data_IF_583624197969
#
_entry.id   IF_583624197969
#
_cell.length_a   1.000
_cell.length_b   1.000
_cell.length_c   1.000
_cell.angle_alpha   90.00
_cell.angle_beta   90.00
_cell.angle_gamma   90.00
#
_symmetry.space_group_name_H-M   'P 1'
#
loop_
_entity.id
_entity.type
_entity.pdbx_description
1 polymer ?
#
# COMPACT_ATOMS: atom_id res chain seq x y z
N UNK A 1 17.79 -10.45 53.76
CA UNK A 1 16.72 -11.41 52.48
C UNK A 1 15.60 -10.19 52.85
N UNK A 2 14.46 -10.13 53.70
CA UNK A 2 13.10 -8.82 53.72
C UNK A 2 13.77 -7.95 52.90
N UNK A 3 14.38 -7.06 52.85
CA UNK A 3 15.09 -5.75 52.34
C UNK A 3 14.79 -5.85 50.71
N UNK A 4 15.02 -7.07 50.19
CA UNK A 4 15.23 -7.25 49.06
C UNK A 4 13.79 -7.46 48.00
N UNK A 5 13.13 -8.23 49.07
CA UNK A 5 12.00 -8.38 48.51
C UNK A 5 10.74 -6.79 48.55
N UNK A 6 11.21 -6.17 49.99
CA UNK A 6 10.67 -4.93 49.41
C UNK A 6 11.15 -3.89 48.58
N UNK A 7 12.11 -3.91 48.18
CA UNK A 7 12.82 -3.29 47.08
C UNK A 7 11.82 -3.54 45.41
N UNK A 8 12.02 -5.15 45.31
CA UNK A 8 11.47 -5.46 43.88
C UNK A 8 10.17 -5.61 43.90
N UNK A 9 9.39 -5.54 44.89
CA UNK A 9 7.73 -4.77 45.24
C UNK A 9 6.99 -3.25 44.97
N UNK A 10 8.65 -2.64 45.13
CA UNK A 10 8.22 -0.97 44.74
C UNK A 10 8.68 -0.49 43.09
N UNK A 11 9.79 -1.68 42.83
CA UNK A 11 9.91 -1.34 41.74
C UNK A 11 8.97 -2.06 40.47
N UNK A 12 8.29 -2.78 41.22
CA UNK A 12 6.77 -3.41 40.54
C UNK A 12 6.02 -2.51 40.80
N UNK A 13 5.74 -1.51 41.11
CA UNK A 13 4.62 -0.60 41.74
C UNK A 13 4.40 0.19 40.92
N UNK A 14 5.94 1.15 40.66
CA UNK A 14 6.38 1.83 39.92
C UNK A 14 6.27 1.27 38.38
N UNK A 15 6.55 0.53 38.13
CA UNK A 15 6.27 -0.46 36.43
C UNK A 15 5.03 0.12 36.52
N UNK A 16 4.30 -0.41 37.20
CA UNK A 16 2.46 -0.92 37.21
C UNK A 16 1.93 0.95 37.08
N UNK A 17 2.63 1.65 37.55
CA UNK A 17 1.99 3.18 37.82
C UNK A 17 2.67 3.96 36.25
N UNK A 18 3.76 3.51 36.18
CA UNK A 18 3.91 4.21 34.57
C UNK A 18 3.53 3.42 33.50
N UNK A 19 2.83 1.70 33.26
CA UNK A 19 2.13 1.41 32.39
C UNK A 19 0.55 2.24 32.54
N UNK A 20 -0.14 2.61 33.64
CA UNK A 20 -0.91 3.12 34.03
C UNK A 20 -1.28 4.84 33.24
N UNK A 21 0.39 5.27 33.40
CA UNK A 21 0.10 6.67 33.13
C UNK A 21 -0.49 6.72 31.62
N UNK A 22 0.60 5.61 30.79
CA UNK A 22 0.69 5.24 29.20
C UNK A 22 -0.75 4.95 29.20
N UNK A 23 -1.89 4.11 29.81
CA UNK A 23 -2.89 3.70 29.40
C UNK A 23 -3.69 5.09 29.79
N UNK A 24 -3.51 5.88 30.72
CA UNK A 24 -4.45 7.05 31.11
C UNK A 24 -4.41 8.03 29.29
N UNK A 25 -3.22 8.04 29.05
CA UNK A 25 -2.69 9.12 27.87
C UNK A 25 -3.11 8.29 26.69
N UNK A 26 -3.51 7.29 26.53
CA UNK A 26 -3.70 6.21 25.37
C UNK A 26 -5.12 6.56 25.26
N UNK A 27 -6.00 6.82 26.35
CA UNK A 27 -7.24 6.65 26.54
C UNK A 27 -7.93 8.33 26.44
N UNK A 28 -7.41 9.32 27.26
CA UNK A 28 -7.38 10.33 26.38
C UNK A 28 -7.33 10.76 24.69
N UNK A 29 -6.64 10.69 24.49
CA UNK A 29 -6.08 10.46 23.24
C UNK A 29 -7.28 10.01 22.26
N UNK A 30 -7.68 8.36 23.03
CA UNK A 30 -8.76 8.19 22.19
C UNK A 30 -10.55 8.79 22.53
N UNK A 31 -10.26 8.87 23.89
CA UNK A 31 -11.47 9.97 23.62
C UNK A 31 -12.32 11.36 23.18
N UNK A 32 -10.58 11.82 23.19
CA UNK A 32 -10.96 13.28 22.68
C UNK A 32 -11.13 13.08 20.85
N UNK A 33 -10.34 12.42 19.98
CA UNK A 33 -10.12 11.90 18.72
C UNK A 33 -10.92 12.15 18.03
N UNK A 34 -12.41 11.76 18.89
CA UNK A 34 -13.54 11.61 17.35
C UNK A 34 -13.80 12.80 17.28
N UNK A 35 -14.07 13.58 18.44
CA UNK A 35 -14.66 14.88 18.72
C UNK A 35 -13.48 15.75 17.39
N UNK A 36 -12.22 15.69 17.65
CA UNK A 36 -11.48 16.49 16.64
C UNK A 36 -11.19 16.00 15.59
N UNK A 37 -11.67 14.46 14.71
CA UNK A 37 -11.46 14.53 13.74
C UNK A 37 -13.22 14.81 13.07
N UNK A 38 -14.32 15.32 14.15
CA UNK A 38 -15.09 15.55 13.34
C UNK A 38 -15.14 17.36 13.13
N UNK A 39 -14.83 17.80 14.01
CA UNK A 39 -14.50 19.18 13.90
C UNK A 39 -13.81 20.08 12.99
N UNK A 40 -12.44 19.00 12.62
CA UNK A 40 -11.68 18.78 11.39
C UNK A 40 -12.17 19.21 10.21
N UNK A 41 -12.98 18.07 9.74
CA UNK A 41 -14.14 17.55 8.67
C UNK A 41 -14.87 18.89 8.88
N UNK A 42 -15.45 19.15 9.12
CA UNK A 42 -16.49 20.30 9.42
C UNK A 42 -15.73 21.31 9.10
N UNK A 43 -14.71 22.02 9.34
CA UNK A 43 -13.55 23.24 9.64
C UNK A 43 -13.22 23.04 7.47
N UNK A 44 -12.49 21.78 7.68
CA UNK A 44 -12.33 21.90 6.06
C UNK A 44 -13.21 21.91 5.36
N UNK A 45 -14.66 21.28 5.11
CA UNK A 45 -15.29 21.03 4.47
C UNK A 45 -16.36 23.04 4.11
N UNK A 46 -15.94 23.71 5.04
CA UNK A 46 -16.34 24.77 5.42
C UNK A 46 -15.01 25.50 4.70
N UNK A 47 -14.23 25.51 4.28
CA UNK A 47 -13.10 26.32 3.67
C UNK A 47 -13.44 25.73 2.54
N UNK A 48 -13.27 24.98 2.33
CA UNK A 48 -13.38 24.31 0.48
C UNK A 48 -14.52 24.59 0.87
N UNK A 49 -15.76 24.98 0.66
CA UNK A 49 -16.67 25.63 0.31
C UNK A 49 -16.80 26.97 0.15
N UNK A 50 -16.32 27.63 0.93
CA UNK A 50 -15.82 29.14 0.98
C UNK A 50 -15.00 29.51 -0.67
N UNK A 51 -13.84 28.28 -1.07
CA UNK A 51 -13.79 28.67 -1.94
C UNK A 51 -13.98 28.12 -3.32
N UNK A 52 -14.93 27.32 -3.02
CA UNK A 52 -15.84 26.64 -4.25
C UNK A 52 -16.96 27.42 -4.68
N UNK A 53 -17.31 28.21 -3.65
CA UNK A 53 -18.61 29.30 -4.35
C UNK A 53 -17.90 30.31 -5.14
N UNK A 54 -16.39 30.93 -4.88
CA UNK A 54 -15.77 32.05 -5.59
C UNK A 54 -15.22 31.49 -6.93
N UNK A 55 -15.02 30.22 -7.05
CA UNK A 55 -14.86 29.55 -8.49
C UNK A 55 -15.67 28.17 -8.38
N UNK A 56 -16.78 28.16 -9.51
CA UNK A 56 -17.71 27.03 -9.42
C UNK A 56 -17.40 26.11 -10.29
N UNK A 57 -16.53 26.45 -11.29
CA UNK A 57 -15.54 25.31 -12.47
C UNK A 57 -14.35 24.78 -11.61
N UNK A 58 -13.85 24.83 -10.30
CA UNK A 58 -13.13 24.55 -9.87
C UNK A 58 -12.73 22.70 -9.42
N UNK A 59 -13.60 21.91 -10.17
CA UNK A 59 -13.33 20.78 -9.74
C UNK A 59 -12.94 20.02 -11.08
N UNK A 60 -12.64 20.48 -12.12
CA UNK A 60 -12.38 19.64 -13.53
C UNK A 60 -11.42 18.90 -13.33
N UNK A 61 -10.29 18.67 -12.31
CA UNK A 61 -9.40 17.80 -12.46
C UNK A 61 -10.18 16.28 -11.28
N UNK A 62 -11.16 16.75 -10.51
CA UNK A 62 -11.71 15.71 -9.98
C UNK A 62 -12.71 15.05 -10.79
N UNK A 63 -13.08 15.74 -11.53
CA UNK A 63 -14.37 15.54 -12.70
C UNK A 63 -13.95 14.19 -13.21
N UNK A 64 -12.42 14.56 -14.17
CA UNK A 64 -11.56 13.74 -14.97
C UNK A 64 -10.61 12.72 -14.42
N UNK A 65 -10.47 12.55 -13.16
CA UNK A 65 -9.85 11.69 -12.63
C UNK A 65 -11.41 10.64 -12.34
N UNK A 66 -12.55 10.89 -11.62
CA UNK A 66 -13.23 10.08 -11.54
C UNK A 66 -13.83 9.16 -12.81
N UNK A 67 -14.31 10.32 -13.88
CA UNK A 67 -14.08 9.47 -15.34
C UNK A 67 -13.54 8.99 -15.69
N UNK A 68 -11.93 8.88 -15.55
CA UNK A 68 -10.99 8.06 -16.14
C UNK A 68 -11.06 7.00 -15.15
N UNK A 69 -11.15 7.17 -14.06
CA UNK A 69 -11.53 5.52 -13.19
C UNK A 69 -12.86 4.86 -13.28
N UNK A 70 -13.94 5.10 -14.01
CA UNK A 70 -14.96 4.56 -14.36
C UNK A 70 -14.81 3.85 -16.14
N UNK A 71 -14.05 4.84 -16.74
CA UNK A 71 -13.98 4.17 -17.90
C UNK A 71 -12.89 3.09 -18.11
N UNK A 72 -11.42 3.18 -17.03
CA UNK A 72 -11.09 2.18 -16.83
C UNK A 72 -11.60 0.96 -16.15
N UNK A 73 -12.29 1.19 -14.92
CA UNK A 73 -13.08 0.15 -14.21
C UNK A 73 -14.35 -0.71 -15.58
N UNK A 74 -14.56 0.03 -16.48
CA UNK A 74 -15.76 -0.44 -17.45
C UNK A 74 -15.13 -1.31 -18.25
N UNK A 75 -13.80 -1.31 -19.09
CA UNK A 75 -12.80 -1.88 -19.65
C UNK A 75 -12.71 -2.98 -18.93
N UNK A 76 -12.23 -3.11 -17.69
CA UNK A 76 -11.63 -4.34 -17.10
C UNK A 76 -13.06 -5.66 -16.92
N UNK A 77 -14.12 -5.24 -16.36
CA UNK A 77 -15.49 -5.74 -16.59
C UNK A 77 -15.68 -6.19 -17.84
N UNK A 78 -15.78 -5.68 -18.95
CA UNK A 78 -15.46 -6.18 -20.33
C UNK A 78 -14.30 -6.91 -20.79
N UNK A 79 -13.20 -7.10 -20.43
CA UNK A 79 -12.31 -7.83 -20.66
C UNK A 79 -12.31 -9.50 -19.41
N UNK A 80 -12.77 -9.45 -18.56
CA UNK A 80 -13.14 -9.86 -17.62
C UNK A 80 -14.54 -11.11 -17.93
N UNK A 81 -15.16 -10.48 -18.74
CA UNK A 81 -16.47 -11.34 -19.05
C UNK A 81 -17.13 -11.71 -20.87
N UNK A 82 -16.65 -13.04 -21.09
CA UNK A 82 -16.47 -13.14 -22.48
C UNK A 82 -17.83 -13.82 -22.59
N UNK A 83 -18.81 -12.75 -23.80
CA UNK A 83 -20.40 -13.40 -23.68
C UNK A 83 -21.07 -13.52 -22.43
N UNK A 84 -21.38 -12.67 -22.17
CA UNK A 84 -23.28 -12.73 -21.48
C UNK A 84 -23.81 -11.55 -21.51
N UNK A 85 -25.57 -11.75 -21.64
CA UNK A 85 -26.29 -10.48 -22.02
C UNK A 85 -26.61 -10.09 -20.64
N UNK A 86 -26.03 -10.47 -19.44
CA UNK A 86 -26.24 -9.90 -18.12
C UNK A 86 -24.98 -8.74 -18.17
N UNK A 87 -24.09 -8.45 -19.08
CA UNK A 87 -23.20 -7.07 -19.08
C UNK A 87 -23.75 -6.26 -19.16
N UNK A 88 -24.84 -5.54 -19.86
CA UNK A 88 -25.46 -4.32 -20.23
C UNK A 88 -26.45 -3.59 -18.95
N UNK A 89 -26.51 -4.44 -17.84
CA UNK A 89 -27.09 -4.82 -16.38
C UNK A 89 -25.64 -4.43 -16.26
N UNK A 90 -24.40 -5.19 -15.99
CA UNK A 90 -24.05 -5.16 -14.95
C UNK A 90 -22.67 -3.61 -15.07
N UNK A 91 -22.54 -3.39 -16.40
CA UNK A 91 -21.92 -2.23 -16.36
C UNK A 91 -22.52 -0.75 -16.18
N UNK A 92 -24.32 -0.97 -16.36
CA UNK A 92 -25.14 0.17 -15.73
C UNK A 92 -25.24 0.09 -13.84
N UNK A 93 -24.82 -1.11 -13.54
CA UNK A 93 -24.58 -1.01 -11.62
C UNK A 93 -23.05 -1.23 -11.21
N UNK A 94 -22.34 0.16 -12.02
CA UNK A 94 -21.03 0.22 -11.56
C UNK A 94 -21.52 1.30 -9.77
N UNK A 95 -20.98 0.70 -8.65
CA UNK A 95 -21.07 1.55 -7.92
C UNK A 95 -20.66 2.86 -7.61
N UNK A 96 -21.11 4.04 -7.05
CA UNK A 96 -20.38 4.94 -6.86
C UNK A 96 -19.15 5.49 -6.24
N UNK A 97 -19.35 4.21 -5.23
CA UNK A 97 -18.10 3.86 -4.15
C UNK A 97 -17.18 3.40 -4.98
N UNK A 98 -16.86 1.69 -5.46
CA UNK A 98 -16.30 1.16 -6.17
C UNK A 98 -15.52 2.11 -7.61
N UNK A 99 -16.08 2.99 -7.99
CA UNK A 99 -15.66 4.02 -9.03
C UNK A 99 -14.80 4.99 -8.35
N UNK A 100 -15.02 5.59 -7.07
CA UNK A 100 -14.28 6.41 -6.07
C UNK A 100 -13.09 5.28 -5.40
N UNK A 101 -13.32 4.55 -5.09
CA UNK A 101 -12.29 3.49 -4.71
C UNK A 101 -11.03 3.46 -5.74
N UNK A 102 -11.79 2.30 -6.60
CA UNK A 102 -10.89 2.68 -7.95
C UNK A 102 -9.81 3.84 -8.34
N UNK A 103 -10.45 5.06 -8.36
CA UNK A 103 -9.87 6.56 -8.42
C UNK A 103 -8.91 6.31 -7.89
N UNK A 104 -8.67 6.26 -6.39
CA UNK A 104 -7.70 6.50 -5.44
C UNK A 104 -6.54 5.88 -5.68
N UNK A 105 -6.73 3.98 -6.29
CA UNK A 105 -5.64 3.46 -6.07
C UNK A 105 -4.80 3.66 -7.60
N UNK A 106 -6.00 4.05 -8.68
CA UNK A 106 -5.29 4.74 -9.80
C UNK A 106 -4.25 5.96 -9.55
N UNK A 107 -4.94 6.58 -8.19
CA UNK A 107 -3.67 8.11 -8.20
C UNK A 107 -2.52 7.51 -7.17
N UNK A 108 -2.34 6.55 -6.75
CA UNK A 108 -0.81 5.86 -6.87
C UNK A 108 0.25 5.33 -7.25
N UNK A 109 -0.94 4.98 -8.92
CA UNK A 109 0.12 4.43 -9.60
C UNK A 109 0.29 6.02 -10.69
N UNK A 110 -0.15 7.38 -10.28
CA UNK A 110 -0.25 8.09 -11.63
C UNK A 110 1.23 8.45 -11.65
N UNK A 111 1.75 9.26 -13.03
CA UNK A 111 2.70 10.23 -13.05
C UNK A 111 2.54 11.23 -12.90
N UNK A 112 2.63 11.97 -11.97
CA UNK A 112 2.47 13.14 -11.31
C UNK A 112 3.11 14.02 -11.68
N UNK A 113 4.03 13.71 -12.30
CA UNK A 113 4.81 15.04 -13.45
C UNK A 113 4.02 15.08 -14.80
N UNK A 114 2.82 14.74 -15.20
CA UNK A 114 2.06 14.35 -16.64
C UNK A 114 0.58 14.65 -16.35
N UNK A 115 0.34 14.62 -14.56
CA UNK A 115 -1.08 14.36 -14.42
C UNK A 115 -0.71 14.96 -13.11
N UNK A 116 -1.85 16.12 -12.87
CA UNK A 116 -1.84 16.61 -11.55
C UNK A 116 -2.91 16.29 -10.87
N UNK A 117 -2.87 16.14 -9.68
CA UNK A 117 -3.48 15.40 -8.70
C UNK A 117 -5.12 16.39 -8.60
N UNK A 118 -6.02 15.73 -8.16
CA UNK A 118 -7.12 16.05 -8.33
C UNK A 118 -7.37 17.22 -7.11
N UNK A 119 -7.38 18.45 -7.50
CA UNK A 119 -8.28 19.66 -6.30
C UNK A 119 -8.48 19.64 -4.81
N UNK A 120 -9.29 18.28 -4.55
CA UNK A 120 -9.73 17.80 -3.45
C UNK A 120 -8.26 17.02 -2.88
N UNK A 121 -7.25 16.64 -3.18
CA UNK A 121 -6.42 15.82 -3.05
C UNK A 121 -5.02 16.38 -2.55
N UNK A 122 -4.75 17.74 -3.07
CA UNK A 122 -3.89 18.40 -3.56
C UNK A 122 -2.92 18.96 -1.98
N UNK A 123 -3.43 19.42 -1.10
CA UNK A 123 -3.27 19.09 0.22
C UNK A 123 -2.11 18.19 0.39
N UNK A 124 -2.57 16.73 0.69
CA UNK A 124 -1.88 15.30 0.61
C UNK A 124 -1.09 14.90 -0.30
N UNK A 125 -0.71 15.05 -1.62
CA UNK A 125 0.01 15.14 -2.33
C UNK A 125 1.44 14.76 -2.06
N UNK A 126 2.23 15.20 -1.15
CA UNK A 126 3.96 14.81 -0.53
C UNK A 126 2.93 12.73 -0.45
N UNK A 127 2.32 12.96 0.98
CA UNK A 127 2.17 11.81 1.69
C UNK A 127 1.55 10.80 0.35
N UNK A 128 0.72 10.49 -1.03
CA UNK A 128 0.65 9.80 -2.18
C UNK A 128 1.63 9.54 -2.89
N UNK A 129 2.79 10.50 -3.03
CA UNK A 129 3.95 10.49 -3.37
C UNK A 129 4.78 9.62 -3.11
N UNK A 130 4.86 9.64 -1.35
CA UNK A 130 6.11 8.94 -0.01
C UNK A 130 5.10 7.40 -0.28
N UNK A 131 3.84 7.34 -0.17
CA UNK A 131 3.34 5.87 -0.65
C UNK A 131 3.95 4.71 -1.87
N UNK A 132 3.79 5.99 -2.83
CA UNK A 132 3.91 5.53 -4.20
C UNK A 132 5.51 4.72 -4.23
N UNK A 133 6.04 5.75 -3.94
CA UNK A 133 7.64 5.47 -3.68
C UNK A 133 7.98 3.75 -2.55
N UNK A 134 7.12 4.29 -1.41
CA UNK A 134 7.21 3.06 -0.48
C UNK A 134 6.38 1.34 -1.44
N UNK A 135 5.68 1.96 -1.96
CA UNK A 135 4.86 0.48 -2.56
C UNK A 135 5.81 0.03 -3.73
N UNK A 136 6.76 1.12 -4.33
CA UNK A 136 7.59 0.74 -5.72
C UNK A 136 8.67 -0.05 -5.29
N UNK A 137 9.51 0.33 -4.29
CA UNK A 137 10.57 -0.30 -3.30
C UNK A 137 9.98 -1.39 -2.96
N UNK A 138 8.97 -1.15 -2.31
CA UNK A 138 8.00 -3.03 -1.34
C UNK A 138 7.63 -4.19 -2.89
N UNK A 139 7.27 -3.55 -4.42
CA UNK A 139 7.63 -4.12 -5.10
C UNK A 139 8.90 -5.34 -5.23
N UNK A 140 9.89 -4.35 -5.54
CA UNK A 140 11.11 -4.57 -5.80
C UNK A 140 12.05 -5.81 -5.08
N UNK A 141 11.64 -5.27 -3.69
CA UNK A 141 11.72 -6.13 -2.24
C UNK A 141 10.82 -7.82 -2.88
N UNK A 142 9.78 -7.60 -2.79
CA UNK A 142 9.15 -9.18 -2.93
C UNK A 142 9.34 -9.82 -4.41
N UNK A 143 10.03 -9.16 -5.48
CA UNK A 143 10.18 -9.82 -6.62
C UNK A 143 11.63 -9.97 -6.47
N UNK A 144 12.83 -9.45 -5.37
CA UNK A 144 13.95 -10.22 -5.26
C UNK A 144 13.58 -11.93 -4.52
N UNK A 145 12.60 -11.08 -3.41
CA UNK A 145 12.39 -12.43 -2.18
C UNK A 145 12.16 -13.44 -3.72
N UNK A 146 10.77 -13.18 -3.69
CA UNK A 146 10.43 -14.00 -5.34
C UNK A 146 11.39 -14.91 -5.77
N UNK A 147 12.36 -14.55 -6.52
CA UNK A 147 13.49 -14.93 -7.24
C UNK A 147 13.96 -15.65 -6.18
N UNK A 148 14.48 -15.23 -5.21
CA UNK A 148 15.84 -15.97 -4.33
C UNK A 148 14.83 -16.82 -3.58
N UNK A 149 13.29 -16.95 -3.33
CA UNK A 149 13.28 -18.30 -2.64
C UNK A 149 13.11 -19.34 -3.76
N UNK A 150 12.49 -19.21 -4.78
CA UNK A 150 12.37 -19.77 -6.15
C UNK A 150 13.57 -20.96 -6.19
N UNK A 151 14.61 -20.06 -6.41
CA UNK A 151 16.24 -20.75 -6.62
C UNK A 151 16.54 -21.53 -5.45
N UNK A 152 16.16 -20.57 -3.78
CA UNK A 152 17.05 -21.81 -2.99
C UNK A 152 15.92 -22.71 -2.49
N UNK A 153 14.97 -22.91 -2.58
CA UNK A 153 13.64 -24.28 -2.81
C UNK A 153 13.11 -23.91 -1.34
N UNK A 154 12.70 -25.10 -0.56
CA UNK A 154 12.18 -24.95 0.95
C UNK A 154 12.82 -24.97 1.82
N UNK A 155 14.34 -25.42 1.59
CA UNK A 155 15.49 -25.09 2.64
C UNK A 155 15.40 -24.05 3.19
N UNK A 156 15.30 -22.56 2.34
CA UNK A 156 15.50 -21.43 3.25
C UNK A 156 14.33 -20.80 3.49
N UNK A 157 12.89 -20.82 2.90
CA UNK A 157 11.79 -20.22 2.45
C UNK A 157 10.91 -20.13 3.93
N UNK A 158 11.37 -21.23 4.87
CA UNK A 158 10.34 -20.98 6.10
C UNK A 158 11.42 -19.97 7.07
N UNK A 159 12.98 -19.73 7.45
CA UNK A 159 13.83 -18.72 7.82
C UNK A 159 13.32 -17.38 8.33
N UNK A 160 12.51 -17.11 9.14
CA UNK A 160 11.93 -15.81 9.36
C UNK A 160 13.46 -14.57 9.50
N UNK A 161 14.77 -15.25 10.15
CA UNK A 161 15.42 -14.30 10.52
C UNK A 161 16.85 -14.12 9.05
N UNK A 162 16.60 -15.26 8.05
CA UNK A 162 16.86 -15.15 6.53
C UNK A 162 16.16 -14.06 5.97
N UNK A 163 15.24 -13.66 6.28
CA UNK A 163 14.27 -13.22 5.39
C UNK A 163 14.44 -11.87 5.86
N UNK A 164 14.64 -11.30 7.15
CA UNK A 164 15.03 -10.23 7.59
C UNK A 164 16.32 -9.83 7.17
N UNK A 165 17.19 -10.46 7.19
CA UNK A 165 18.38 -10.50 6.66
C UNK A 165 18.63 -10.04 5.10
N UNK A 166 17.69 -10.48 4.15
CA UNK A 166 17.42 -10.25 2.98
C UNK A 166 16.59 -9.41 2.82
N UNK A 167 15.63 -8.78 3.49
CA UNK A 167 15.30 -7.67 3.53
C UNK A 167 16.41 -6.13 4.44
N UNK A 168 17.13 -6.46 4.59
CA UNK A 168 18.09 -5.07 5.42
C UNK A 168 19.16 -5.22 4.23
N UNK A 169 19.38 -6.50 3.75
CA UNK A 169 20.14 -6.24 2.45
C UNK A 169 20.10 -5.44 0.99
N UNK A 170 18.82 -5.10 1.01
CA UNK A 170 18.23 -5.10 -0.26
C UNK A 170 17.33 -3.20 0.17
N UNK A 171 17.40 -2.97 1.14
CA UNK A 171 16.62 -1.70 1.71
C UNK A 171 17.88 -0.56 0.49
N UNK A 172 18.75 -0.92 0.59
CA UNK A 172 20.27 -0.10 0.26
C UNK A 172 19.32 0.74 -0.82
N UNK A 173 18.67 1.62 -1.52
CA UNK A 173 18.28 1.84 -2.68
C UNK A 173 19.41 2.81 -2.84
N UNK A 174 19.76 3.13 -4.36
CA UNK A 174 20.34 4.41 -4.96
C UNK A 174 19.71 5.03 -6.40
N UNK A 175 19.97 5.96 -6.91
CA UNK A 175 19.68 6.59 -7.96
C UNK A 175 19.58 5.67 -9.15
N UNK A 176 20.60 4.57 -8.99
CA UNK A 176 20.84 4.06 -10.68
C UNK A 176 20.32 2.21 -10.53
N UNK A 177 18.79 1.71 -10.75
CA UNK A 177 18.55 0.94 -10.32
C UNK A 177 19.82 -0.18 -10.94
N UNK A 178 20.38 -0.16 -12.40
CA UNK A 178 21.24 -1.48 -12.30
C UNK A 178 21.95 -1.61 -11.84
N UNK A 179 23.13 -0.59 -11.49
CA UNK A 179 24.07 -0.96 -10.52
C UNK A 179 24.24 -1.12 -9.07
N UNK A 180 23.16 -0.74 -8.65
CA UNK A 180 22.34 -1.30 -7.50
C UNK A 180 21.72 -2.55 -7.28
N UNK A 181 20.83 -3.37 -8.39
CA UNK A 181 20.72 -4.51 -8.38
C UNK A 181 21.73 -5.44 -8.40
N UNK A 182 22.96 -5.03 -9.40
CA UNK A 182 24.54 -5.55 -10.02
C UNK A 182 24.26 -5.67 -8.22
N UNK A 183 25.07 -4.64 -7.05
CA UNK A 183 25.56 -5.14 -5.94
C UNK A 183 24.51 -5.85 -5.02
N UNK A 184 23.16 -5.75 -4.99
CA UNK A 184 22.12 -6.39 -4.17
C UNK A 184 22.52 -7.89 -4.82
N UNK A 185 22.20 -8.26 -6.14
CA UNK A 185 22.45 -9.78 -6.30
C UNK A 185 23.42 -10.30 -5.93
N UNK A 186 24.62 -9.93 -5.85
CA UNK A 186 26.35 -10.24 -5.43
C UNK A 186 25.71 -10.17 -3.73
N UNK A 187 25.42 -9.81 -3.03
CA UNK A 187 25.09 -9.61 -1.69
C UNK A 187 23.87 -10.87 -1.32
N UNK A 188 23.23 -11.22 -2.08
CA UNK A 188 22.13 -12.07 -1.80
C UNK A 188 22.44 -12.80 -2.30
N UNK A 189 23.48 -13.98 -3.13
CA UNK A 189 24.01 -14.56 -3.56
C UNK A 189 25.09 -15.32 -2.10
N UNK A 190 25.88 -14.28 -1.54
CA UNK A 190 26.90 -14.27 -0.52
C UNK A 190 25.61 -14.62 0.37
N UNK A 191 24.64 -14.20 0.92
CA UNK A 191 24.04 -14.53 2.10
C UNK A 191 23.06 -15.82 1.99
N UNK A 192 22.84 -16.27 0.88
CA UNK A 192 22.21 -17.53 0.63
C UNK A 192 23.05 -18.46 0.89
N UNK A 193 24.32 -18.66 0.38
CA UNK A 193 25.51 -19.41 0.51
C UNK A 193 25.85 -19.77 1.81
N UNK A 194 26.15 -18.51 2.48
CA UNK A 194 26.33 -18.39 3.74
C UNK A 194 24.90 -19.17 4.95
N UNK A 195 24.21 -19.12 4.40
CA UNK A 195 23.15 -19.30 5.19
C UNK A 195 22.85 -21.09 4.85
N UNK A 196 23.32 -21.49 3.61
CA UNK A 196 23.13 -22.58 3.58
C UNK A 196 24.07 -23.46 4.24
N UNK A 197 25.43 -23.08 4.11
CA UNK A 197 26.38 -23.75 4.84
C UNK A 197 25.68 -23.44 6.18
N UNK A 198 25.43 -22.39 6.99
CA UNK A 198 25.17 -22.23 8.19
C UNK A 198 24.16 -23.43 8.96
N UNK A 199 23.14 -24.29 8.27
CA UNK A 199 22.37 -24.81 8.30
C UNK A 199 22.54 -26.22 7.69
N UNK A 200 23.81 -26.46 6.87
CA UNK A 200 24.70 -27.71 6.64
C UNK A 200 23.96 -28.26 5.14
N UNK A 201 23.82 -27.45 4.14
CA UNK A 201 23.09 -27.83 3.05
C UNK A 201 24.62 -27.62 1.98
N UNK A 202 24.36 -28.15 1.02
CA UNK A 202 25.38 -27.58 0.00
C UNK A 202 24.98 -25.67 -0.46
N UNK A 203 26.18 -25.29 -0.87
CA UNK A 203 26.27 -24.05 -1.44
C UNK A 203 25.72 -24.18 -2.91
N UNK A 204 24.95 -23.27 -3.27
CA UNK A 204 24.89 -23.15 -4.66
C UNK A 204 26.33 -23.49 -5.13
N UNK A 205 26.17 -24.30 -7.01
CA UNK A 205 27.28 -24.51 -7.98
C UNK A 205 27.17 -22.63 -8.53
N UNK A 206 28.54 -22.87 -8.84
CA UNK A 206 28.95 -21.49 -9.95
C UNK A 206 27.71 -21.10 -11.05
N UNK A 207 27.12 -22.12 -11.48
CA UNK A 207 25.95 -21.90 -12.63
C UNK A 207 24.47 -21.28 -11.61
N UNK A 208 24.02 -21.80 -10.84
CA UNK A 208 23.02 -21.74 -10.31
C UNK A 208 23.32 -20.03 -9.75
N UNK A 209 24.52 -19.50 -9.13
CA UNK A 209 24.86 -18.20 -8.53
C UNK A 209 24.39 -17.25 -9.90
N UNK A 210 25.38 -17.70 -10.75
CA UNK A 210 25.12 -16.57 -12.16
C UNK A 210 23.68 -16.83 -12.78
N UNK A 211 22.62 -17.39 -12.91
CA UNK A 211 21.32 -17.71 -13.14
C UNK A 211 20.55 -16.69 -12.13
N UNK A 212 20.72 -16.83 -10.87
CA UNK A 212 20.50 -15.84 -9.79
C UNK A 212 20.47 -14.57 -10.31
N UNK A 213 22.09 -14.54 -10.48
CA UNK A 213 22.62 -13.04 -10.30
C UNK A 213 21.44 -12.26 -11.70
N UNK A 214 21.84 -12.85 -12.78
CA UNK A 214 20.67 -12.59 -14.09
C UNK A 214 19.65 -12.42 -14.08
N UNK A 215 18.74 -13.17 -12.83
CA UNK A 215 17.19 -12.80 -12.80
C UNK A 215 16.81 -11.59 -11.59
N UNK A 216 17.83 -11.28 -11.19
CA UNK A 216 17.69 -9.92 -10.11
C UNK A 216 17.81 -8.87 -11.14
N UNK A 217 19.29 -9.33 -11.76
CA UNK A 217 19.45 -7.82 -12.65
C UNK A 217 18.14 -7.92 -13.26
N UNK A 218 18.15 -8.88 -13.98
CA UNK A 218 16.42 -8.85 -14.93
C UNK A 218 14.95 -8.01 -14.49
N UNK A 219 15.14 -7.62 -12.80
CA UNK A 219 14.08 -6.79 -12.58
C UNK A 219 14.08 -5.39 -12.42
N UNK A 220 15.08 -5.05 -13.02
CA UNK A 220 15.34 -3.63 -13.68
C UNK A 220 14.38 -3.45 -14.70
N UNK A 221 14.38 -3.95 -15.54
CA UNK A 221 13.20 -4.11 -16.82
C UNK A 221 12.30 -3.47 -16.39
N UNK A 222 11.19 -2.72 -16.75
CA UNK A 222 10.01 -2.11 -16.44
C UNK A 222 8.69 -3.04 -16.48
N UNK A 223 8.81 -4.01 -17.40
CA UNK A 223 8.10 -4.23 -17.84
C UNK A 223 7.97 -6.51 -17.94
N UNK A 224 9.07 -6.35 -16.73
CA UNK A 224 9.51 -7.66 -15.95
C UNK A 224 7.66 -8.42 -15.31
N UNK A 225 7.62 -9.40 -15.70
CA UNK A 225 6.44 -10.05 -15.67
C UNK A 225 6.30 -10.75 -13.89
N UNK A 226 7.47 -10.67 -13.24
CA UNK A 226 7.18 -10.44 -12.08
C UNK A 226 6.82 -9.38 -10.93
N UNK A 227 7.82 -8.76 -11.18
CA UNK A 227 7.47 -7.27 -10.69
C UNK A 227 5.97 -6.80 -11.76
N UNK A 228 5.48 -7.05 -12.23
CA UNK A 228 3.95 -6.76 -12.58
C UNK A 228 3.00 -7.77 -12.22
N UNK A 229 3.11 -8.82 -11.72
CA UNK A 229 2.59 -9.78 -10.91
C UNK A 229 2.51 -9.48 -9.35
N UNK A 230 3.35 -9.06 -8.92
CA UNK A 230 3.74 -8.39 -7.37
C UNK A 230 2.85 -6.95 -7.36
N UNK A 231 3.28 -6.33 -8.23
CA UNK A 231 2.37 -4.80 -8.40
C UNK A 231 0.80 -5.04 -8.59
N UNK A 232 0.71 -5.94 -9.63
CA UNK A 232 -0.71 -6.41 -9.60
C UNK A 232 -1.55 -7.02 -8.38
N UNK A 233 -1.09 -8.19 -7.50
CA UNK A 233 -1.29 -8.32 -6.33
C UNK A 233 -1.53 -7.54 -5.26
N UNK A 234 -0.53 -6.34 -5.25
CA UNK A 234 -0.62 -5.29 -4.35
C UNK A 234 -1.57 -4.40 -4.47
N UNK A 235 -2.14 -4.05 -5.70
CA UNK A 235 -3.14 -3.47 -5.78
C UNK A 235 -4.35 -3.85 -5.54
N UNK A 236 -4.68 -5.26 -5.85
CA UNK A 236 -5.64 -6.03 -5.42
C UNK A 236 -5.78 -6.00 -3.43
N UNK A 237 -4.32 -6.07 -3.42
CA UNK A 237 -4.61 -6.23 -2.21
C UNK A 237 -5.38 -4.87 -1.27
N UNK A 238 -4.51 -3.92 -1.78
CA UNK A 238 -4.94 -2.27 -1.73
C UNK A 238 -7.29 -1.93 -1.92
N UNK A 239 -7.11 -2.46 -2.90
CA UNK A 239 -8.56 -2.54 -3.54
C UNK A 239 -9.65 -2.70 -2.59
N UNK A 240 -9.03 -4.48 -2.27
CA UNK A 240 -9.80 -5.08 -1.42
C UNK A 240 -9.93 -4.23 -0.10
N UNK A 241 -8.74 -3.68 0.53
CA UNK A 241 -8.80 -3.47 1.82
C UNK A 241 -9.75 -2.30 2.24
N UNK A 242 -9.57 -1.24 1.00
CA UNK A 242 -10.65 0.14 0.57
C UNK A 242 -12.19 -0.92 0.93
N UNK A 243 -12.45 -1.98 -0.09
CA UNK A 243 -13.65 -2.03 -0.24
C UNK A 243 -14.07 -2.61 1.27
N UNK A 244 -13.14 -3.54 2.29
CA UNK A 244 -13.92 -3.94 3.22
C UNK A 244 -14.08 -2.82 4.41
N UNK A 245 -13.70 -1.35 4.49
CA UNK A 245 -13.96 -0.70 5.38
C UNK A 245 -13.45 -1.13 6.86
N UNK A 246 -14.15 -0.58 8.10
CA UNK A 246 -13.50 -0.96 9.09
C UNK A 246 -14.19 -2.76 9.79
N UNK A 247 -14.39 -3.42 8.80
CA UNK A 247 -14.77 -5.01 8.69
C UNK A 247 -13.33 -5.94 9.21
N UNK A 248 -13.15 -6.52 9.98
CA UNK A 248 -11.87 -6.50 11.08
C UNK A 248 -11.34 -8.05 10.35
N UNK A 249 -12.11 -8.09 9.25
CA UNK A 249 -11.52 -9.36 8.01
C UNK A 249 -10.44 -9.12 7.55
N UNK A 250 -9.11 -9.26 7.71
CA UNK A 250 -8.30 -9.31 6.67
C UNK A 250 -8.07 -9.70 5.59
N UNK A 251 -8.10 -9.14 4.29
CA UNK A 251 -7.95 -9.75 2.81
C UNK A 251 -7.15 -10.97 3.21
N UNK A 252 -7.41 -12.59 2.67
CA UNK A 252 -6.64 -13.13 2.62
C UNK A 252 -5.10 -13.19 1.92
N UNK A 253 -4.10 -13.50 2.77
CA UNK A 253 -2.66 -12.65 1.87
C UNK A 253 -2.56 -13.39 0.51
N UNK A 254 -2.56 -12.87 -0.60
CA UNK A 254 -2.53 -13.16 -2.07
C UNK A 254 -0.81 -13.71 -1.91
N UNK A 255 -0.94 -15.10 -2.47
CA UNK A 255 0.63 -16.33 -2.46
C UNK A 255 1.14 -15.19 -3.33
N UNK A 256 2.46 -15.36 -2.13
CA UNK A 256 3.91 -14.57 -2.67
C UNK A 256 4.15 -13.63 -1.92
N UNK A 257 3.08 -12.90 -1.21
CA UNK A 257 3.22 -11.54 -0.48
C UNK A 257 3.42 -11.69 0.71
N UNK A 258 3.59 -12.69 1.26
CA UNK A 258 3.81 -13.55 2.55
C UNK A 258 5.09 -12.37 3.62
N UNK A 259 6.36 -12.94 2.46
CA UNK A 259 7.65 -12.05 2.79
C UNK A 259 7.31 -10.74 3.25
N UNK A 260 6.48 -9.78 2.60
CA UNK A 260 6.34 -8.30 2.58
C UNK A 260 5.45 -7.72 3.78
N UNK A 261 4.15 -8.61 3.80
CA UNK A 261 3.05 -8.47 4.04
C UNK A 261 2.79 -7.33 5.20
N UNK A 262 3.73 -7.81 6.52
CA UNK A 262 3.67 -6.01 7.24
C UNK A 262 4.18 -5.13 6.78
N UNK A 263 4.63 -4.96 5.88
CA UNK A 263 5.10 -3.92 5.55
C UNK A 263 3.55 -3.09 4.36
N UNK A 264 3.54 -4.02 3.71
CA UNK A 264 2.16 -3.58 3.27
C UNK A 264 0.71 -3.09 4.03
N UNK A 265 0.96 -4.06 5.27
CA UNK A 265 -0.09 -3.51 6.21
C UNK A 265 0.02 -2.42 6.15
N UNK A 266 0.92 -1.99 7.05
CA UNK A 266 1.57 -0.66 7.18
C UNK A 266 1.04 0.20 6.36
N UNK A 267 1.82 0.28 5.43
CA UNK A 267 0.90 1.53 4.32
C UNK A 267 -0.11 1.60 4.01
N UNK A 268 -0.70 -0.17 3.76
CA UNK A 268 -2.22 0.18 3.68
C UNK A 268 -3.47 0.63 4.92
N UNK A 269 -2.86 1.07 5.79
CA UNK A 269 -3.37 1.22 7.01
C UNK A 269 -3.23 3.16 7.09
N UNK A 270 -1.83 3.41 6.69
CA UNK A 270 -1.58 4.77 6.50
C UNK A 270 -2.77 5.11 5.34
N UNK A 271 -3.00 4.85 4.01
CA UNK A 271 -3.50 4.78 2.59
C UNK A 271 -5.00 5.17 3.34
N UNK A 272 -5.76 4.14 3.61
CA UNK A 272 -7.12 3.87 4.17
C UNK A 272 -7.52 5.16 4.88
N UNK A 273 -6.60 5.34 6.08
CA UNK A 273 -6.52 6.69 6.80
C UNK A 273 -6.85 7.61 6.17
N UNK A 274 -6.04 8.08 5.20
CA UNK A 274 -5.97 9.34 4.35
C UNK A 274 -6.87 9.66 3.51
N UNK A 275 -7.10 8.08 2.49
CA UNK A 275 -8.29 8.16 1.95
C UNK A 275 -9.84 8.54 2.26
N UNK A 276 -10.51 7.58 3.81
CA UNK A 276 -11.23 7.64 4.49
C UNK A 276 -11.66 8.79 4.98
N UNK A 277 -10.48 9.81 5.46
CA UNK A 277 -10.60 11.40 6.21
C UNK A 277 -10.89 12.33 4.91
N UNK A 278 -10.53 12.02 3.60
CA UNK A 278 -10.54 12.94 2.77
C UNK A 278 -11.93 12.43 2.25
N UNK A 279 -12.50 11.29 2.05
CA UNK A 279 -13.98 10.91 1.85
C UNK A 279 -14.64 11.80 2.70
N UNK A 280 -14.61 11.80 3.85
CA UNK A 280 -15.24 12.25 5.29
C UNK A 280 -15.19 13.87 4.90
N UNK A 281 -14.47 14.42 4.56
CA UNK A 281 -14.78 15.67 4.24
C UNK A 281 -15.40 16.09 2.56
N UNK A 282 -15.18 15.60 1.78
CA UNK A 282 -15.39 15.49 0.39
C UNK A 282 -16.63 14.86 -0.53
N UNK A 283 -17.33 13.87 0.19
CA UNK A 283 -18.03 13.13 -0.32
C UNK A 283 -19.11 13.91 -0.77
N UNK A 284 -19.78 14.85 -0.53
CA UNK A 284 -20.70 15.78 -1.10
C UNK A 284 -20.41 16.18 -2.73
N UNK A 285 -19.37 16.94 -2.54
CA UNK A 285 -18.65 16.91 -4.00
C UNK A 285 -18.91 15.78 -5.35
N UNK A 286 -17.95 14.79 -4.74
CA UNK A 286 -17.35 13.42 -5.20
C UNK A 286 -19.07 12.75 -5.60
N UNK A 287 -20.10 12.76 -4.69
CA UNK A 287 -21.61 12.36 -4.81
C UNK A 287 -22.23 13.25 -6.18
N UNK A 288 -22.31 14.49 -6.38
CA UNK A 288 -22.87 15.37 -7.54
C UNK A 288 -22.09 14.96 -8.54
N UNK A 289 -20.51 14.76 -8.54
CA UNK A 289 -19.96 14.65 -10.00
C UNK A 289 -20.19 13.21 -10.34
N UNK A 290 -20.07 12.12 -9.69
CA UNK A 290 -20.42 11.02 -9.82
C UNK A 290 -21.74 10.87 -10.49
N UNK A 291 -23.02 11.39 -9.77
CA UNK A 291 -23.99 11.80 -10.47
C UNK A 291 -24.51 12.33 -11.26
N UNK A 292 -23.85 13.00 -12.09
CA UNK A 292 -23.44 13.20 -13.47
C UNK A 292 -23.05 12.68 -14.36
N UNK A 293 -21.64 12.17 -14.34
CA UNK A 293 -20.89 11.37 -14.55
C UNK A 293 -22.16 9.96 -15.26
N UNK A 294 -22.19 9.86 -14.31
CA UNK A 294 -23.48 7.92 -14.02
C UNK A 294 -24.46 8.20 -15.61
N UNK A 295 -25.22 9.49 -14.98
CA UNK A 295 -26.07 9.81 -15.73
C UNK A 295 -26.19 9.99 -17.08
N UNK A 296 -24.83 10.25 -17.74
CA UNK A 296 -24.35 11.28 -18.80
C UNK A 296 -24.87 12.52 -19.08
N UNK A 297 -25.05 12.68 -17.72
CA UNK A 297 -25.45 14.62 -18.05
C UNK A 297 -23.89 15.50 -18.39
N UNK A 298 -23.05 15.20 -18.56
CA UNK A 298 -21.94 16.07 -18.82
C UNK A 298 -22.09 16.59 -20.91
N UNK A 299 -22.21 18.10 -21.13
CA UNK A 299 -22.64 17.97 -22.53
C UNK A 299 -21.71 17.58 -23.10
#
# INVERSE_FOLDING_TARGET
TRDFASNAIFLAIFSVLDLMKMDMANFAVSSIRPHLMQQSVEYERKKFQELYEKQPNSLDFVAKWLQEAMVDLQSKVVCASNNDAAFASKVLALSPVAVQNHAYIQLLKWNHLQKPFPETVLMDQSRFQEMQLELDQLILIGAILLVTFNASGSALSDLPAFTNKLKMAIQVFSFNLDETLAVISEKICAEVNSCLSQHGFTPFTSEKVIVLKGQIQALANPDNAICTLIDSRIQLFLENYLACGHQKSLPPVLGGLGPIQRELEEIAIKYIRLVDYNKLVFSPYYDEILSKILNKEFP
#
